data_IF_679194367672
#
_entry.id   IF_679194367672
#
_cell.length_a   1.000
_cell.length_b   1.000
_cell.length_c   1.000
_cell.angle_alpha   90.00
_cell.angle_beta   90.00
_cell.angle_gamma   90.00
#
_symmetry.space_group_name_H-M   'P 1'
#
loop_
_entity.id
_entity.type
_entity.pdbx_description
1 polymer ?
#
# COMPACT_ATOMS: atom_id res chain seq x y z
N UNK A 1 8.27 20.34 -16.83
CA UNK A 1 7.15 20.50 -16.44
C UNK A 1 6.60 19.32 -16.68
N UNK A 2 6.42 18.40 -15.11
CA UNK A 2 5.41 17.24 -15.60
C UNK A 2 3.83 17.47 -15.96
N UNK A 3 3.67 16.61 -16.96
CA UNK A 3 2.34 16.38 -17.47
C UNK A 3 1.79 15.95 -16.55
N UNK A 4 0.78 16.31 -15.52
CA UNK A 4 -0.28 15.85 -14.79
C UNK A 4 -1.09 14.91 -15.78
N UNK A 5 -0.49 13.24 -15.87
CA UNK A 5 -1.58 12.56 -16.60
C UNK A 5 -3.26 12.89 -15.74
N UNK A 6 -3.73 12.07 -16.76
CA UNK A 6 -5.15 12.61 -16.48
C UNK A 6 -5.84 11.82 -15.00
N UNK A 7 -6.31 12.02 -14.03
CA UNK A 7 -7.06 11.12 -13.15
C UNK A 7 -7.32 9.95 -13.11
N UNK A 8 -6.98 8.37 -13.29
CA UNK A 8 -6.96 7.29 -14.23
C UNK A 8 -8.45 6.87 -13.60
N UNK A 9 -8.56 7.18 -12.42
CA UNK A 9 -10.25 7.21 -11.91
C UNK A 9 -11.53 7.31 -13.08
N UNK A 10 -11.22 8.92 -12.76
CA UNK A 10 -12.01 9.66 -14.39
C UNK A 10 -12.35 8.82 -14.62
N UNK A 11 -11.44 8.90 -15.67
CA UNK A 11 -11.10 8.14 -17.17
C UNK A 11 -12.03 6.71 -16.96
N UNK A 12 -11.69 5.88 -16.37
CA UNK A 12 -12.10 5.07 -15.63
C UNK A 12 -13.67 4.93 -15.46
N UNK A 13 -13.73 6.37 -14.74
CA UNK A 13 -15.58 6.19 -14.61
C UNK A 13 -16.16 6.76 -15.92
N UNK A 14 -15.72 7.92 -16.76
CA UNK A 14 -15.98 8.31 -17.89
C UNK A 14 -16.31 7.16 -18.61
N UNK A 15 -15.43 6.08 -19.07
CA UNK A 15 -15.54 4.98 -19.50
C UNK A 15 -17.03 3.72 -19.23
N UNK A 16 -16.78 3.36 -18.10
CA UNK A 16 -17.82 2.68 -17.65
C UNK A 16 -19.52 3.71 -17.75
N UNK A 17 -19.41 4.98 -17.63
CA UNK A 17 -20.80 5.75 -18.05
C UNK A 17 -21.40 5.67 -19.67
N UNK A 18 -19.50 5.68 -20.62
CA UNK A 18 -20.11 5.46 -21.67
C UNK A 18 -20.70 4.16 -22.46
N UNK A 19 -20.27 2.88 -21.59
CA UNK A 19 -20.41 1.60 -21.63
C UNK A 19 -21.71 1.31 -21.51
N UNK A 20 -22.65 2.23 -20.33
CA UNK A 20 -23.60 1.77 -19.72
C UNK A 20 -24.93 2.60 -20.40
N UNK A 21 -24.56 1.86 -21.95
CA UNK A 21 -26.32 2.30 -22.80
C UNK A 21 -27.27 1.87 -22.15
N UNK A 22 -27.18 1.34 -21.36
CA UNK A 22 -29.08 1.54 -20.69
C UNK A 22 -29.42 1.85 -19.13
N UNK A 23 -30.33 2.88 -19.30
CA UNK A 23 -30.91 3.91 -18.05
C UNK A 23 -30.90 2.62 -17.09
N UNK A 24 -31.10 1.84 -17.34
CA UNK A 24 -31.48 0.58 -16.68
C UNK A 24 -30.33 -0.33 -15.75
N UNK A 25 -28.95 -0.13 -16.30
CA UNK A 25 -27.88 -0.50 -15.86
C UNK A 25 -26.95 0.51 -14.63
N UNK A 26 -27.37 1.96 -15.46
CA UNK A 26 -27.22 3.21 -14.66
C UNK A 26 -27.62 3.33 -13.13
N UNK A 27 -28.46 3.27 -12.73
CA UNK A 27 -28.93 3.04 -11.75
C UNK A 27 -29.03 1.49 -10.64
N UNK A 28 -28.74 0.94 -11.17
CA UNK A 28 -28.05 -0.61 -10.46
C UNK A 28 -26.79 -0.65 -10.06
N UNK A 29 -26.07 0.07 -10.34
CA UNK A 29 -24.22 0.46 -10.19
C UNK A 29 -23.89 2.17 -9.61
N UNK A 30 -24.91 2.38 -8.54
CA UNK A 30 -24.62 3.83 -8.01
C UNK A 30 -23.07 3.33 -7.07
N UNK A 31 -23.07 2.01 -6.46
CA UNK A 31 -22.00 2.07 -5.32
C UNK A 31 -20.53 1.77 -6.29
N UNK A 32 -20.72 1.59 -7.69
CA UNK A 32 -19.54 1.40 -8.50
C UNK A 32 -19.00 3.03 -8.95
N UNK A 33 -19.94 3.64 -9.01
CA UNK A 33 -19.91 4.86 -8.90
C UNK A 33 -19.35 5.79 -8.33
N UNK A 34 -19.73 5.40 -7.14
CA UNK A 34 -19.61 5.72 -5.68
C UNK A 34 -17.85 5.44 -5.28
N UNK A 35 -17.60 4.48 -5.84
CA UNK A 35 -16.23 4.07 -5.58
C UNK A 35 -15.26 4.26 -6.73
N UNK A 36 -15.42 4.93 -7.57
CA UNK A 36 -14.75 5.41 -8.65
C UNK A 36 -14.66 7.00 -8.02
N UNK A 37 -15.51 7.45 -7.55
CA UNK A 37 -15.24 8.96 -6.66
C UNK A 37 -14.82 9.14 -5.76
N UNK A 38 -14.98 7.52 -4.64
CA UNK A 38 -14.07 7.61 -3.70
C UNK A 38 -12.81 7.41 -4.37
N UNK A 39 -12.10 6.82 -4.78
CA UNK A 39 -10.72 6.60 -5.20
C UNK A 39 -9.66 7.47 -6.34
N UNK A 40 -10.91 8.38 -7.11
CA UNK A 40 -10.43 9.84 -7.85
C UNK A 40 -10.06 10.67 -6.73
N UNK A 41 -10.96 10.68 -5.66
CA UNK A 41 -10.21 11.88 -4.68
C UNK A 41 -9.36 11.56 -3.43
N UNK A 42 -9.38 10.30 -3.34
CA UNK A 42 -8.04 9.45 -2.66
C UNK A 42 -6.79 9.80 -3.36
N UNK A 43 -6.83 9.48 -4.92
CA UNK A 43 -5.91 9.32 -5.31
C UNK A 43 -4.92 11.11 -5.98
N UNK A 44 -5.81 12.02 -5.73
CA UNK A 44 -5.89 13.77 -6.02
C UNK A 44 -4.83 13.92 -4.82
N UNK A 45 -5.87 13.57 -3.23
CA UNK A 45 -4.92 13.72 -2.00
C UNK A 45 -4.00 13.67 -1.63
N UNK A 46 -3.23 12.23 -1.86
CA UNK A 46 -2.06 11.41 -2.05
C UNK A 46 -1.34 11.84 -2.65
N UNK A 47 -1.72 12.14 -3.95
CA UNK A 47 -0.48 12.81 -4.99
C UNK A 47 -0.25 13.97 -4.82
N UNK A 48 -1.17 14.77 -3.94
CA UNK A 48 -0.84 16.37 -2.84
C UNK A 48 -0.28 16.22 -2.24
N UNK A 49 -0.19 15.42 -1.45
CA UNK A 49 0.57 15.11 0.04
C UNK A 49 1.61 14.31 0.11
N UNK A 50 1.72 14.04 -1.26
CA UNK A 50 2.85 12.98 -2.08
C UNK A 50 4.07 14.07 -2.42
N UNK A 51 3.25 15.18 -3.29
CA UNK A 51 4.18 16.43 -3.66
C UNK A 51 4.61 17.22 -2.51
N UNK A 52 4.47 17.08 -1.49
CA UNK A 52 4.70 18.28 -0.22
C UNK A 52 5.82 16.74 0.61
N UNK A 53 4.90 15.78 0.70
CA UNK A 53 6.47 15.24 1.81
C UNK A 53 6.87 14.49 1.19
N UNK A 54 6.68 14.10 0.23
CA UNK A 54 7.82 12.76 -0.51
C UNK A 54 7.44 11.29 -0.07
N UNK A 55 9.03 10.68 -0.20
CA UNK A 55 9.50 9.65 0.24
C UNK A 55 9.09 9.26 1.70
N UNK A 56 8.31 8.43 2.24
CA UNK A 56 7.94 7.95 3.54
C UNK A 56 6.37 8.53 4.12
N UNK A 57 5.80 9.10 3.03
CA UNK A 57 4.40 9.38 2.78
C UNK A 57 3.82 7.88 3.23
N UNK A 58 3.23 8.14 4.39
CA UNK A 58 2.36 6.66 4.89
C UNK A 58 0.82 6.49 4.78
N UNK A 59 0.31 5.56 4.22
CA UNK A 59 -1.05 5.69 3.94
C UNK A 59 -1.68 4.22 4.71
N UNK A 60 -2.88 4.54 4.89
CA UNK A 60 -3.36 3.63 5.92
C UNK A 60 -4.69 3.42 5.14
N UNK A 61 -4.96 1.46 5.31
CA UNK A 61 -5.93 1.02 4.99
C UNK A 61 -7.01 1.37 5.61
N UNK A 62 -8.15 1.73 4.56
CA UNK A 62 -9.40 1.66 5.38
C UNK A 62 -10.50 1.22 6.16
N UNK A 63 -10.22 -0.40 5.96
CA UNK A 63 -10.98 -1.13 6.33
C UNK A 63 -10.12 -2.18 7.36
N UNK A 64 -8.65 -2.33 7.12
CA UNK A 64 -7.57 -3.52 7.83
C UNK A 64 -6.99 -2.38 8.63
N UNK A 65 -6.33 -3.13 9.83
CA UNK A 65 -5.38 -2.11 10.31
C UNK A 65 -3.89 -2.51 9.93
N UNK A 66 -3.50 -2.12 9.33
CA UNK A 66 -2.26 -2.30 8.01
C UNK A 66 -2.22 -0.60 7.48
N UNK A 67 -1.39 -0.52 6.72
CA UNK A 67 -0.65 0.71 6.59
C UNK A 67 0.53 0.61 5.26
N UNK A 68 0.67 1.22 4.59
CA UNK A 68 1.98 1.58 3.84
C UNK A 68 2.91 2.44 3.75
N UNK A 69 4.13 2.02 3.23
CA UNK A 69 5.23 3.29 2.68
C UNK A 69 5.46 3.77 1.64
N UNK A 70 5.35 4.83 0.91
CA UNK A 70 5.88 5.22 -0.42
C UNK A 70 7.56 5.24 -0.27
N UNK A 71 8.53 4.45 -1.10
CA UNK A 71 9.55 4.57 -1.19
C UNK A 71 10.36 4.53 -2.56
N UNK A 72 11.51 4.98 -2.81
CA UNK A 72 12.49 4.29 -3.77
C UNK A 72 12.96 2.81 -3.27
N UNK A 73 13.07 1.95 -4.91
CA UNK A 73 13.12 0.77 -4.63
C UNK A 73 14.82 0.76 -4.82
N UNK A 74 15.11 0.42 -3.70
CA UNK A 74 16.56 0.25 -3.31
C UNK A 74 17.18 -0.98 -3.77
N UNK A 75 16.78 -2.11 -4.46
CA UNK A 75 17.08 -3.44 -5.32
C UNK A 75 17.26 -2.72 -6.74
N UNK A 76 16.32 -2.29 -6.71
CA UNK A 76 15.67 -1.91 -8.89
C UNK A 76 16.03 -0.47 -8.87
N UNK A 77 17.27 0.38 -9.04
CA UNK A 77 17.73 2.15 -8.79
C UNK A 77 16.39 2.36 -10.13
N UNK A 78 15.79 3.49 -10.20
CA UNK A 78 14.95 4.41 -10.70
C UNK A 78 13.17 3.54 -10.49
N UNK A 79 13.04 2.32 -10.21
CA UNK A 79 11.75 2.12 -9.71
C UNK A 79 11.33 2.37 -8.61
N UNK A 80 9.99 2.71 -8.04
CA UNK A 80 9.78 3.61 -6.87
C UNK A 80 8.59 1.68 -6.23
N UNK A 81 8.16 1.42 -4.90
CA UNK A 81 7.88 0.82 -3.69
C UNK A 81 6.81 1.47 -2.89
N UNK A 82 5.27 0.77 -3.09
CA UNK A 82 5.04 1.14 -1.68
C UNK A 82 5.79 -0.92 -0.60
N UNK A 83 5.51 -0.37 0.12
CA UNK A 83 5.86 -1.29 1.55
C UNK A 83 4.93 -1.42 2.74
N UNK A 84 4.20 -2.47 2.51
CA UNK A 84 2.85 -2.96 3.38
C UNK A 84 3.57 -3.50 5.12
N UNK A 85 2.74 -2.75 5.78
CA UNK A 85 3.31 -3.24 7.01
C UNK A 85 1.70 -3.35 8.47
N UNK A 86 2.01 -3.81 9.54
CA UNK A 86 1.11 -3.68 10.49
C UNK A 86 1.29 -4.02 11.99
N UNK A 87 1.05 -4.25 13.25
CA UNK A 87 1.86 -3.59 14.51
C UNK A 87 2.77 -4.70 14.55
N UNK A 88 2.96 -6.05 13.92
CA UNK A 88 3.95 -6.85 14.21
C UNK A 88 5.47 -6.75 12.91
N UNK A 89 5.05 -5.30 12.11
CA UNK A 89 6.12 -5.21 11.11
C UNK A 89 6.05 -5.38 9.49
N UNK A 90 6.95 -5.34 8.50
CA UNK A 90 6.64 -5.43 7.59
C UNK A 90 6.03 -6.76 6.94
N UNK A 91 5.39 -6.80 5.92
CA UNK A 91 4.91 -7.99 5.44
C UNK A 91 5.06 -8.43 4.04
N UNK A 92 5.28 -6.72 3.03
CA UNK A 92 4.32 -6.92 1.69
C UNK A 92 5.14 -6.04 0.88
N UNK A 93 5.76 -5.74 0.06
CA UNK A 93 5.79 -4.61 -1.01
C UNK A 93 5.85 -5.20 -2.57
N UNK A 94 5.34 -3.93 -3.11
CA UNK A 94 4.87 -3.85 -4.75
C UNK A 94 5.82 -2.69 -5.22
N UNK A 95 6.38 -3.06 -6.35
CA UNK A 95 7.59 -2.11 -6.87
C UNK A 95 6.86 -1.72 -8.33
N UNK A 96 7.03 -0.70 -8.80
CA UNK A 96 6.42 -0.05 -10.28
C UNK A 96 7.33 0.78 -10.84
N UNK A 97 6.75 1.60 -12.08
CA UNK A 97 8.12 2.19 -12.54
C UNK A 97 7.57 3.54 -12.65
N UNK A 98 6.42 4.06 -11.98
CA UNK A 98 5.98 5.25 -11.52
C UNK A 98 5.33 5.58 -10.00
N UNK A 99 5.77 6.75 -9.50
CA UNK A 99 4.64 7.04 -8.73
C UNK A 99 3.16 7.25 -8.88
N UNK A 100 3.17 7.17 -9.83
CA UNK A 100 1.24 7.49 -10.07
C UNK A 100 1.13 5.88 -10.04
N UNK A 101 1.66 5.37 -10.58
CA UNK A 101 1.55 3.74 -10.70
C UNK A 101 1.60 2.91 -8.67
N UNK A 102 2.41 3.28 -8.41
CA UNK A 102 2.55 3.31 -6.75
C UNK A 102 1.27 3.55 -5.73
N UNK A 103 0.57 4.87 -6.28
CA UNK A 103 -0.44 5.48 -5.55
C UNK A 103 -1.71 4.85 -6.02
N UNK A 104 -1.47 4.31 -7.49
CA UNK A 104 -2.79 3.77 -8.36
C UNK A 104 -2.66 1.95 -7.24
N UNK A 105 -2.03 1.30 -7.08
CA UNK A 105 -1.72 0.21 -6.81
C UNK A 105 -2.14 0.17 -5.23
N UNK A 106 -1.89 1.08 -4.46
CA UNK A 106 -2.35 1.36 -2.87
C UNK A 106 -3.20 1.75 -2.73
N UNK A 107 -4.51 2.20 -3.80
CA UNK A 107 -5.72 2.71 -3.36
C UNK A 107 -6.41 1.82 -4.06
N UNK A 108 -5.76 0.72 -5.00
CA UNK A 108 -6.45 -0.75 -4.96
C UNK A 108 -6.62 -1.72 -4.08
N UNK A 109 -5.40 -1.71 -3.30
CA UNK A 109 -5.24 -2.43 -2.18
C UNK A 109 -6.25 -2.14 -1.05
N UNK A 110 -6.15 -0.53 -1.03
CA UNK A 110 -7.47 0.03 0.04
C UNK A 110 -6.75 0.98 0.74
N UNK A 111 -5.33 1.26 0.55
CA UNK A 111 -4.50 2.60 1.43
C UNK A 111 -5.04 3.56 0.66
N UNK A 112 -6.28 4.31 1.52
CA UNK A 112 -6.71 5.83 0.99
C UNK A 112 -6.69 7.06 1.34
N UNK A 113 -6.01 6.48 3.08
CA UNK A 113 -6.15 7.68 3.84
C UNK A 113 -4.40 7.86 4.16
N UNK A 114 -4.09 9.59 4.49
CA UNK A 114 -2.65 9.12 4.20
C UNK A 114 -2.39 9.57 5.96
N UNK A 115 -1.43 8.83 6.75
CA UNK A 115 -1.05 8.71 8.08
C UNK A 115 0.05 8.54 8.63
N UNK A 116 1.16 9.95 8.61
CA UNK A 116 1.90 9.89 8.41
C UNK A 116 2.24 9.66 10.00
N UNK A 117 3.57 9.06 10.65
CA UNK A 117 3.99 9.22 11.61
C UNK A 117 3.68 7.77 12.23
N UNK A 118 2.79 7.21 11.45
CA UNK A 118 2.28 5.77 12.00
C UNK A 118 3.88 5.00 12.53
N UNK A 119 4.38 4.39 11.20
CA UNK A 119 5.66 3.71 10.79
C UNK A 119 6.73 4.13 12.23
N UNK A 120 6.93 5.20 12.56
CA UNK A 120 7.81 5.43 13.60
C UNK A 120 6.79 5.28 14.81
N UNK A 121 5.99 5.46 15.34
CA UNK A 121 4.95 4.80 16.51
C UNK A 121 4.80 3.50 16.38
N UNK A 122 4.83 2.86 15.49
CA UNK A 122 4.90 1.35 15.80
C UNK A 122 6.38 0.83 15.85
N UNK A 123 7.12 1.10 15.37
CA UNK A 123 8.50 0.49 15.21
C UNK A 123 9.30 0.80 16.51
N UNK A 124 9.02 1.34 17.43
CA UNK A 124 9.20 1.96 18.83
C UNK A 124 8.18 0.78 20.09
N UNK A 125 7.75 0.00 19.11
CA UNK A 125 6.73 -0.99 20.10
C UNK A 125 7.45 -2.57 20.04
N UNK A 126 7.41 -3.44 21.33
CA UNK A 126 7.60 -4.62 22.20
C UNK A 126 7.11 -5.40 20.55
N UNK A 127 5.74 -5.42 20.66
CA UNK A 127 5.57 -5.82 19.45
C UNK A 127 5.58 -6.00 17.69
N UNK A 128 6.08 -5.13 17.70
CA UNK A 128 7.05 -4.72 16.51
C UNK A 128 8.39 -5.35 16.51
N UNK A 129 8.88 -5.28 17.62
CA UNK A 129 10.46 -5.39 17.89
C UNK A 129 9.91 -7.32 17.73
N UNK A 130 9.37 -7.88 18.16
CA UNK A 130 9.24 -9.11 18.24
C UNK A 130 8.75 -10.22 16.60
N UNK A 131 7.62 -9.12 15.91
CA UNK A 131 6.92 -9.66 14.41
C UNK A 131 8.21 -9.18 13.62
N UNK A 132 9.33 -8.19 13.96
CA UNK A 132 10.48 -8.19 13.05
C UNK A 132 11.38 -8.94 13.26
N UNK A 133 11.45 -9.85 14.63
CA UNK A 133 12.08 -10.73 14.93
C UNK A 133 12.41 -11.86 14.05
N UNK A 134 10.70 -12.29 14.15
CA UNK A 134 10.10 -13.59 13.51
C UNK A 134 9.82 -13.30 11.97
N UNK A 135 9.93 -12.27 11.43
CA UNK A 135 10.01 -11.90 9.70
C UNK A 135 11.48 -12.13 9.98
N UNK A 136 12.68 -11.56 10.14
CA UNK A 136 14.20 -11.90 9.94
C UNK A 136 14.28 -13.48 10.05
N UNK A 137 13.35 -14.71 10.72
CA UNK A 137 13.44 -15.86 10.85
C UNK A 137 13.19 -16.81 9.80
N UNK A 138 11.80 -16.11 9.55
CA UNK A 138 10.99 -16.57 8.02
C UNK A 138 12.17 -16.34 7.16
N UNK A 139 12.76 -14.77 7.03
CA UNK A 139 13.73 -14.60 5.36
C UNK A 139 14.88 -15.45 5.56
N UNK A 140 15.50 -15.95 6.70
CA UNK A 140 16.60 -16.69 6.90
C UNK A 140 16.08 -18.43 6.81
N UNK A 141 14.80 -18.41 6.82
CA UNK A 141 14.46 -19.97 6.26
C UNK A 141 14.40 -19.84 4.80
N UNK A 142 13.49 -18.88 4.35
CA UNK A 142 13.31 -18.69 2.78
C UNK A 142 15.03 -18.91 2.16
N UNK A 143 15.62 -18.31 2.78
CA UNK A 143 16.79 -17.95 2.09
C UNK A 143 17.86 -19.43 2.08
N UNK A 144 17.46 -20.23 3.06
CA UNK A 144 17.96 -21.53 3.02
C UNK A 144 19.22 -21.82 4.35
N UNK A 145 19.55 -20.43 5.12
CA UNK A 145 20.34 -19.66 6.31
C UNK A 145 20.38 -21.14 7.36
N UNK A 146 18.74 -21.01 7.65
CA UNK A 146 18.41 -22.24 8.76
C UNK A 146 17.60 -22.83 8.35
N UNK A 147 17.14 -24.27 8.83
CA UNK A 147 16.24 -25.18 8.66
C UNK A 147 15.39 -25.08 9.23
N UNK A 148 13.75 -26.38 9.30
CA UNK A 148 12.87 -25.60 10.24
C UNK A 148 13.23 -26.07 11.99
N UNK A 149 14.33 -27.27 12.05
CA UNK A 149 14.08 -26.85 13.61
C UNK A 149 14.63 -25.63 14.24
N UNK A 150 15.75 -25.32 13.56
CA UNK A 150 16.79 -24.00 13.48
C UNK A 150 15.33 -23.42 13.92
N UNK A 151 14.52 -22.91 13.34
CA UNK A 151 13.45 -22.27 12.98
C UNK A 151 12.66 -22.24 14.16
N UNK A 152 12.28 -23.74 14.32
CA UNK A 152 11.19 -23.57 15.66
C UNK A 152 11.98 -23.87 16.90
N UNK A 153 12.70 -23.47 16.96
CA UNK A 153 13.44 -23.45 18.28
C UNK A 153 13.83 -22.04 18.60
N UNK A 154 13.84 -20.86 17.81
CA UNK A 154 14.38 -19.64 17.52
C UNK A 154 13.06 -18.41 18.27
N UNK A 155 11.75 -19.30 17.03
CA UNK A 155 10.26 -18.56 16.84
C UNK A 155 9.53 -18.90 18.52
N UNK A 156 9.92 -19.90 18.83
CA UNK A 156 9.31 -19.86 20.49
C UNK A 156 9.32 -18.71 21.56
N UNK A 157 8.46 -18.51 21.83
CA UNK A 157 8.17 -17.14 22.90
C UNK A 157 9.04 -17.47 23.73
N UNK A 158 9.86 -16.53 24.07
CA UNK A 158 11.26 -16.94 25.64
C UNK A 158 10.27 -17.05 26.69
N UNK A 159 10.11 -18.43 27.81
CA UNK A 159 9.46 -18.36 28.62
C UNK A 159 9.45 -16.66 29.77
#
# INVERSE_FOLDING_TARGET
>A
MCSIESNPYIDRLQAFQDMAHSPSLTANCQDVVDAFHRDAQAYEAILAAFTETGYGLTLRNDTTNQWTVILEDMSEPGRFRHQTFDQRGFFGHHTMDSIEEVIEDAIDLGYRTVDNGRLEELCMTEEWAEGSRVGALIQQLNSGQINWNQFASQSSPTP
#
